data_IF_278966888724
#
_entry.id   IF_278966888724
#
_cell.length_a   1.000
_cell.length_b   1.000
_cell.length_c   1.000
_cell.angle_alpha   90.00
_cell.angle_beta   90.00
_cell.angle_gamma   90.00
#
_symmetry.space_group_name_H-M   'P 1'
#
loop_
_entity.id
_entity.type
_entity.pdbx_description
1 polymer ?
#
# COMPACT_ATOMS: atom_id res chain seq x y z
N UNK A 1 -15.91 17.61 -5.92
CA UNK A 1 -14.93 18.97 -5.75
C UNK A 1 -14.90 18.69 -4.11
N UNK A 2 -13.40 19.19 -3.55
CA UNK A 2 -13.75 19.64 -1.86
C UNK A 2 -14.30 20.40 -1.17
N UNK A 3 -15.04 20.39 -0.57
CA UNK A 3 -15.65 21.07 0.40
C UNK A 3 -14.77 22.17 0.96
N UNK A 4 -15.83 23.42 1.06
CA UNK A 4 -14.66 24.47 1.37
C UNK A 4 -14.79 24.78 2.67
N UNK A 5 -13.65 24.08 3.69
CA UNK A 5 -13.48 23.85 5.03
C UNK A 5 -12.97 25.13 5.70
N UNK A 6 -13.59 25.96 6.74
CA UNK A 6 -12.93 26.85 7.74
C UNK A 6 -11.97 26.35 8.10
N UNK A 7 -10.60 27.42 8.59
CA UNK A 7 -9.93 26.92 9.44
C UNK A 7 -10.35 26.06 10.86
N UNK A 8 -11.56 26.59 11.48
CA UNK A 8 -11.73 25.93 12.35
C UNK A 8 -12.07 24.09 12.25
N UNK A 9 -12.99 24.15 10.97
CA UNK A 9 -13.09 22.73 10.73
C UNK A 9 -11.81 22.41 9.96
N UNK A 10 -10.86 22.97 9.16
CA UNK A 10 -9.25 21.99 9.05
C UNK A 10 -8.80 21.62 10.46
N UNK A 11 -8.88 22.31 11.23
CA UNK A 11 -8.24 21.89 12.67
C UNK A 11 -9.17 20.92 13.72
N UNK A 12 -10.09 21.10 13.31
CA UNK A 12 -10.72 19.61 14.27
C UNK A 12 -10.79 18.43 13.24
N UNK A 13 -10.83 18.52 12.05
CA UNK A 13 -10.76 17.28 11.05
C UNK A 13 -9.27 16.99 11.29
N UNK A 14 -8.38 17.68 10.61
CA UNK A 14 -7.03 16.95 10.65
C UNK A 14 -6.13 17.02 12.16
N UNK A 15 -6.12 16.98 13.39
CA UNK A 15 -5.52 17.06 14.36
C UNK A 15 -6.33 16.25 15.45
N UNK A 16 -7.34 15.15 14.64
CA UNK A 16 -8.19 13.91 15.53
C UNK A 16 -7.93 13.56 14.73
N UNK A 17 -6.91 12.01 14.71
CA UNK A 17 -6.77 10.89 13.51
C UNK A 17 -7.80 10.25 13.32
N UNK A 18 -9.12 10.12 14.51
CA UNK A 18 -10.18 9.11 13.71
C UNK A 18 -11.00 9.75 12.74
N UNK A 19 -11.32 11.29 13.06
CA UNK A 19 -11.97 12.51 12.18
C UNK A 19 -10.87 12.46 10.76
N UNK A 20 -9.85 12.64 10.74
CA UNK A 20 -8.88 12.22 9.77
C UNK A 20 -9.43 11.30 9.05
N UNK A 21 -9.23 10.19 9.37
CA UNK A 21 -9.60 8.95 8.66
C UNK A 21 -10.86 8.95 8.09
N UNK A 22 -12.09 9.33 9.22
CA UNK A 22 -13.53 9.34 7.88
C UNK A 22 -13.50 10.08 7.35
N UNK A 23 -13.26 11.27 7.56
CA UNK A 23 -12.73 12.61 6.24
C UNK A 23 -12.37 11.93 5.25
N UNK A 24 -11.04 11.50 5.36
CA UNK A 24 -10.49 11.21 4.30
C UNK A 24 -11.06 9.77 3.20
N UNK A 25 -11.91 8.78 3.97
CA UNK A 25 -12.64 7.91 3.26
C UNK A 25 -13.56 8.37 2.78
N UNK A 26 -14.09 9.37 3.52
CA UNK A 26 -15.14 9.72 2.37
C UNK A 26 -15.12 10.61 1.33
N UNK A 27 -13.99 11.93 1.29
CA UNK A 27 -13.61 12.63 0.52
C UNK A 27 -12.83 12.26 -0.63
N UNK A 28 -12.12 11.12 -0.75
CA UNK A 28 -10.84 10.98 -1.36
C UNK A 28 -10.95 9.77 -1.98
N UNK A 29 -11.18 8.91 -2.98
CA UNK A 29 -10.99 7.91 -3.63
C UNK A 29 -9.53 6.98 -3.43
N UNK A 30 -9.47 5.95 -3.36
CA UNK A 30 -8.48 5.14 -3.23
C UNK A 30 -8.28 4.79 -4.83
N UNK A 31 -6.64 4.96 -5.30
CA UNK A 31 -6.75 5.00 -7.22
C UNK A 31 -5.97 3.16 -6.99
N UNK A 32 -6.80 2.80 -7.64
CA UNK A 32 -6.47 1.82 -8.12
C UNK A 32 -5.30 0.52 -9.47
N UNK A 33 -4.82 1.81 -9.70
CA UNK A 33 -3.32 2.02 -10.44
C UNK A 33 -2.63 2.11 -9.73
N UNK A 34 -1.66 1.30 -10.09
CA UNK A 34 -0.28 1.38 -9.50
C UNK A 34 0.42 2.40 -10.11
N UNK A 35 0.62 2.60 -10.97
CA UNK A 35 1.71 3.74 -11.70
C UNK A 35 1.11 4.85 -11.55
N UNK A 36 -0.56 5.11 -11.26
CA UNK A 36 -1.02 6.63 -10.88
C UNK A 36 -0.71 6.76 -9.65
N UNK A 37 -1.05 5.77 -8.72
CA UNK A 37 -0.78 5.90 -7.20
C UNK A 37 0.96 6.21 -7.19
N UNK A 38 1.72 5.41 -7.62
CA UNK A 38 3.59 6.09 -7.73
C UNK A 38 3.37 7.21 -8.19
N UNK A 39 2.70 8.03 -9.16
CA UNK A 39 2.75 8.93 -9.84
C UNK A 39 2.33 10.31 -8.72
N UNK A 40 0.71 10.15 -7.99
CA UNK A 40 0.24 11.07 -7.04
C UNK A 40 1.50 11.06 -6.01
N UNK A 41 2.24 9.90 -5.74
CA UNK A 41 3.20 10.13 -4.25
C UNK A 41 3.86 10.75 -4.75
N UNK A 42 4.90 10.61 -5.72
CA UNK A 42 6.35 11.38 -6.36
C UNK A 42 5.61 12.90 -6.38
N UNK A 43 4.63 12.98 -6.64
CA UNK A 43 4.03 14.89 -6.72
C UNK A 43 3.62 15.32 -5.48
N UNK A 44 3.09 14.62 -4.50
CA UNK A 44 2.55 14.81 -2.70
C UNK A 44 3.89 14.72 -1.87
N UNK A 45 4.66 13.95 -2.15
CA UNK A 45 5.61 13.36 -0.84
C UNK A 45 6.68 14.40 -0.87
N UNK A 46 7.11 14.88 -1.59
CA UNK A 46 7.90 15.99 -1.73
C UNK A 46 7.46 17.32 -0.81
N UNK A 47 6.29 17.49 -1.36
CA UNK A 47 5.55 18.41 -0.69
C UNK A 47 5.29 18.73 1.10
N UNK A 48 4.73 17.43 1.24
CA UNK A 48 4.95 16.95 2.54
C UNK A 48 6.35 17.32 3.60
N UNK A 49 7.05 16.34 3.08
CA UNK A 49 8.68 16.71 3.56
C UNK A 49 8.96 18.02 3.76
N UNK A 50 8.61 18.89 2.91
CA UNK A 50 9.19 20.31 2.34
C UNK A 50 8.47 21.28 4.22
N UNK A 51 6.84 21.15 3.82
CA UNK A 51 6.02 21.53 4.67
C UNK A 51 6.48 21.34 6.22
N UNK A 52 6.65 19.69 6.18
CA UNK A 52 7.67 19.60 7.68
C UNK A 52 8.90 19.77 8.02
N UNK A 53 9.43 20.15 6.93
CA UNK A 53 10.97 20.79 7.33
C UNK A 53 10.77 22.28 7.74
N UNK A 54 9.89 22.97 7.62
CA UNK A 54 9.45 24.50 7.24
C UNK A 54 9.15 24.34 8.79
N UNK A 55 7.81 23.76 9.29
CA UNK A 55 7.46 23.17 10.58
C UNK A 55 8.32 23.53 11.59
N UNK A 56 9.32 22.35 11.67
CA UNK A 56 10.12 22.17 12.55
C UNK A 56 11.23 22.91 12.69
N UNK A 57 11.93 23.68 11.46
CA UNK A 57 12.87 24.69 11.39
C UNK A 57 12.23 25.73 12.01
N UNK A 58 10.86 26.24 11.79
CA UNK A 58 10.38 27.27 12.69
C UNK A 58 9.97 27.00 14.29
N UNK A 59 9.60 26.14 14.50
CA UNK A 59 8.95 25.85 15.62
C UNK A 59 9.76 25.10 16.92
N UNK A 60 10.94 24.36 16.51
CA UNK A 60 11.71 23.96 17.20
C UNK A 60 11.23 22.03 17.36
N UNK A 61 9.85 21.91 16.99
CA UNK A 61 9.14 20.73 16.90
C UNK A 61 10.05 19.46 16.69
N UNK A 62 9.70 18.73 17.10
CA UNK A 62 10.28 17.24 16.78
C UNK A 62 9.31 16.69 15.58
N UNK A 63 9.72 16.85 13.70
CA UNK A 63 8.87 15.88 13.03
C UNK A 63 9.07 14.61 12.30
N UNK A 64 8.41 13.38 11.89
CA UNK A 64 9.03 12.81 11.10
C UNK A 64 7.92 12.10 10.33
N UNK A 65 8.39 11.85 9.46
CA UNK A 65 7.57 11.70 8.06
C UNK A 65 7.86 10.34 7.48
N UNK A 66 7.20 9.37 7.67
CA UNK A 66 7.44 8.11 7.01
C UNK A 66 6.16 8.31 5.98
N UNK A 67 6.41 7.08 4.54
CA UNK A 67 6.26 7.64 3.48
C UNK A 67 6.49 5.76 2.85
N UNK A 68 5.82 4.88 2.88
CA UNK A 68 5.94 4.17 1.90
C UNK A 68 4.67 3.26 1.36
N UNK A 69 5.19 2.58 -0.20
CA UNK A 69 3.80 2.10 -0.92
C UNK A 69 3.28 0.76 -0.45
N UNK A 70 2.68 0.56 -0.35
CA UNK A 70 1.94 -0.49 -0.05
C UNK A 70 1.70 -1.84 -0.53
N UNK A 71 2.35 -1.50 -1.82
CA UNK A 71 2.25 -2.69 -3.29
C UNK A 71 3.34 -3.40 -3.23
N UNK A 72 2.94 -4.63 -3.15
CA UNK A 72 3.80 -5.84 -3.26
C UNK A 72 4.16 -6.47 -4.74
N UNK A 73 4.53 -5.30 -6.13
CA UNK A 73 4.14 -5.38 -6.95
C UNK A 73 5.98 -4.98 -7.55
N UNK A 74 5.90 -5.36 -8.84
CA UNK A 74 7.62 -5.50 -9.05
C UNK A 74 8.59 -4.09 -9.16
N UNK A 75 6.98 -2.58 -9.19
CA UNK A 75 7.70 -1.19 -9.26
C UNK A 75 7.60 -0.86 -7.74
N UNK A 76 8.29 -0.90 -6.81
CA UNK A 76 8.52 -0.73 -5.70
C UNK A 76 8.92 0.85 -5.57
N UNK A 77 8.56 1.56 -5.32
CA UNK A 77 9.44 2.89 -4.97
C UNK A 77 9.69 2.49 -3.78
N UNK A 78 11.24 3.01 -3.63
CA UNK A 78 11.69 3.23 -2.31
C UNK A 78 10.79 3.94 -0.98
N UNK A 79 11.00 3.62 -0.08
CA UNK A 79 10.43 4.15 1.29
C UNK A 79 11.24 5.47 1.51
N UNK A 80 10.38 6.36 1.77
CA UNK A 80 11.07 7.59 2.33
C UNK A 80 10.50 8.29 4.07
N UNK A 81 11.77 8.07 4.36
CA UNK A 81 11.91 8.47 5.55
C UNK A 81 12.66 9.79 5.97
N UNK A 82 11.92 10.88 5.98
CA UNK A 82 11.79 11.85 6.62
C UNK A 82 12.29 12.31 8.35
N UNK A 83 13.44 12.77 8.23
CA UNK A 83 13.03 12.78 10.39
C UNK A 83 14.14 14.44 10.52
N UNK A 84 13.39 15.45 10.86
CA UNK A 84 13.59 16.70 11.65
C UNK A 84 15.16 16.73 12.13
N UNK A 85 16.05 17.99 11.54
CA UNK A 85 17.42 18.43 11.86
C UNK A 85 17.79 18.30 13.65
N UNK A 86 16.60 18.80 14.14
CA UNK A 86 16.91 18.70 15.89
C UNK A 86 16.71 17.32 16.63
N UNK A 87 15.86 16.46 15.60
CA UNK A 87 16.22 14.93 16.24
C UNK A 87 17.89 14.07 15.76
N UNK A 88 18.12 14.72 14.60
CA UNK A 88 19.50 14.29 14.03
C UNK A 88 20.65 14.83 14.81
N UNK A 89 20.83 15.93 16.25
CA UNK A 89 22.10 16.68 16.24
C UNK A 89 22.35 15.79 17.35
N UNK A 90 23.87 15.98 16.78
CA UNK A 90 24.93 15.12 17.63
C UNK A 90 25.04 15.65 18.86
N UNK A 91 25.06 16.40 19.35
CA UNK A 91 24.46 17.00 21.07
C UNK A 91 23.71 16.29 21.57
N UNK A 92 22.68 15.49 20.76
CA UNK A 92 21.07 15.07 21.56
C UNK A 92 21.48 13.78 21.40
N UNK A 93 22.21 12.77 21.75
CA UNK A 93 22.15 11.96 21.29
C UNK A 93 21.12 10.64 21.60
N UNK A 94 20.36 10.78 23.02
CA UNK A 94 19.31 10.28 23.13
C UNK A 94 17.66 10.24 21.99
N UNK A 95 17.51 11.39 21.25
CA UNK A 95 17.19 12.05 20.58
C UNK A 95 17.25 11.09 19.09
N UNK A 96 18.83 11.28 18.81
CA UNK A 96 19.36 10.82 17.67
C UNK A 96 19.20 9.48 17.63
N UNK A 97 19.32 8.25 18.84
CA UNK A 97 18.97 7.51 19.06
C UNK A 97 17.40 7.02 18.47
N UNK A 98 16.85 7.59 19.27
CA UNK A 98 15.39 7.53 18.81
C UNK A 98 14.83 7.45 17.77
N UNK A 99 15.34 8.63 16.54
CA UNK A 99 15.05 9.30 15.20
C UNK A 99 16.05 7.87 14.38
N UNK A 100 16.90 6.93 14.94
CA UNK A 100 17.11 5.74 14.72
C UNK A 100 16.07 4.64 14.51
N UNK A 101 16.22 4.77 15.68
CA UNK A 101 14.99 3.44 16.34
C UNK A 101 14.11 2.97 15.59
N UNK A 102 13.19 5.17 15.45
CA UNK A 102 12.16 4.53 14.33
C UNK A 102 12.22 4.42 13.10
N UNK A 103 13.41 5.02 12.19
CA UNK A 103 13.68 4.84 10.75
C UNK A 103 14.46 2.83 10.85
N UNK A 104 14.29 2.49 11.73
CA UNK A 104 15.05 1.73 11.50
C UNK A 104 13.79 0.32 11.13
N UNK A 105 13.35 0.29 12.61
CA UNK A 105 11.73 -0.31 12.81
C UNK A 105 10.35 -0.02 11.64
N UNK A 106 10.74 0.89 10.82
CA UNK A 106 9.87 1.68 9.91
C UNK A 106 9.84 0.61 8.55
N UNK A 107 11.28 0.75 8.29
CA UNK A 107 12.07 -0.16 6.96
C UNK A 107 11.52 -1.64 7.27
N UNK A 108 11.98 -1.93 8.45
CA UNK A 108 12.25 -3.40 8.96
C UNK A 108 10.92 -3.61 8.69
N UNK A 109 9.70 -2.90 9.10
CA UNK A 109 8.64 -3.81 9.35
C UNK A 109 7.96 -3.68 7.43
N UNK A 110 8.03 -2.56 6.94
CA UNK A 110 7.51 -2.28 5.41
C UNK A 110 8.26 -3.18 4.34
N UNK A 111 9.45 -3.64 4.84
CA UNK A 111 10.12 -5.22 4.15
C UNK A 111 9.29 -6.16 4.72
N UNK A 112 9.07 -6.96 5.33
CA UNK A 112 8.29 -7.84 5.70
C UNK A 112 6.72 -7.56 5.24
N UNK A 113 6.41 -6.74 5.65
CA UNK A 113 5.00 -6.65 4.91
C UNK A 113 4.62 -6.93 3.59
N UNK A 114 5.83 -6.54 2.51
CA UNK A 114 6.43 -7.09 0.89
C UNK A 114 6.39 -8.67 1.25
N UNK A 115 7.47 -8.87 2.07
CA UNK A 115 7.81 -10.21 1.79
C UNK A 115 6.42 -10.84 1.86
N UNK A 116 5.65 -10.74 2.87
CA UNK A 116 4.70 -11.68 3.33
C UNK A 116 3.87 -11.58 2.01
N UNK A 117 3.53 -10.46 1.91
CA UNK A 117 2.88 -10.09 0.40
C UNK A 117 2.80 -10.58 -0.77
N UNK A 118 4.19 -10.64 -0.66
CA UNK A 118 4.35 -11.64 -2.17
C UNK A 118 5.09 -13.11 -1.86
N UNK A 119 4.83 -13.84 -1.05
CA UNK A 119 4.92 -15.02 -0.84
C UNK A 119 3.23 -15.64 -0.54
N UNK A 120 2.41 -14.74 -0.37
CA UNK A 120 1.08 -14.75 -0.33
C UNK A 120 0.44 -14.94 -2.42
N UNK A 121 0.74 -13.89 -2.85
CA UNK A 121 0.89 -13.93 -4.01
C UNK A 121 1.17 -14.80 -4.70
N UNK A 122 2.11 -15.28 -4.53
CA UNK A 122 3.08 -16.48 -4.92
C UNK A 122 1.92 -18.12 -4.70
N UNK A 123 1.61 -18.65 -3.41
CA UNK A 123 0.37 -19.19 -3.10
C UNK A 123 -0.35 -19.15 -3.86
N UNK A 124 -1.11 -17.96 -3.91
CA UNK A 124 -2.40 -17.49 -4.91
C UNK A 124 -1.76 -18.24 -6.26
N UNK A 125 -0.98 -17.42 -6.59
CA UNK A 125 -0.71 -17.94 -8.58
C UNK A 125 -0.66 -19.49 -8.43
N UNK A 126 0.03 -20.18 -7.20
CA UNK A 126 0.11 -21.68 -7.71
C UNK A 126 -0.96 -22.47 -7.82
N UNK A 127 -2.03 -21.96 -6.34
CA UNK A 127 -3.46 -22.30 -6.59
C UNK A 127 -3.88 -22.04 -7.64
N UNK A 128 -3.93 -20.73 -8.54
CA UNK A 128 -4.80 -20.90 -9.39
C UNK A 128 -4.17 -21.55 -10.46
N UNK A 129 -3.00 -21.81 -10.64
CA UNK A 129 -2.34 -22.69 -11.75
C UNK A 129 -2.87 -24.00 -11.96
N UNK A 130 -3.01 -24.66 -10.31
CA UNK A 130 -3.50 -25.99 -9.90
C UNK A 130 -5.45 -26.12 -10.81
N UNK A 131 -5.92 -25.24 -9.72
CA UNK A 131 -7.70 -25.11 -10.21
C UNK A 131 -7.58 -24.76 -12.11
N UNK A 132 -6.93 -24.40 -12.94
CA UNK A 132 -6.70 -23.91 -14.03
C UNK A 132 -6.62 -25.34 -14.75
N UNK A 133 -5.49 -26.42 -14.45
CA UNK A 133 -5.17 -27.70 -14.98
C UNK A 133 -6.57 -28.36 -14.25
N UNK A 134 -7.12 -28.30 -13.45
CA UNK A 134 -7.94 -29.26 -12.89
C UNK A 134 -9.45 -29.14 -13.87
N UNK A 135 -10.05 -27.83 -14.01
CA UNK A 135 -10.67 -27.51 -14.90
C UNK A 135 -10.46 -27.72 -16.72
N UNK A 136 -9.21 -27.88 -17.05
CA UNK A 136 -8.83 -28.08 -18.10
C UNK A 136 -9.33 -29.47 -17.78
N UNK A 137 -8.76 -30.05 -17.53
CA UNK A 137 -8.73 -31.99 -17.69
C UNK A 137 -10.32 -32.14 -17.32
N UNK A 138 -11.00 -31.47 -16.62
CA UNK A 138 -12.84 -31.79 -16.10
C UNK A 138 -13.34 -31.45 -17.80
N UNK A 139 -12.92 -30.43 -18.49
CA UNK A 139 -13.71 -30.25 -19.68
C UNK A 139 -13.13 -30.97 -20.62
N UNK A 140 -11.85 -31.73 -20.32
CA UNK A 140 -11.49 -32.57 -21.61
C UNK A 140 -12.67 -33.93 -21.29
N UNK A 141 -12.36 -34.77 -20.04
CA UNK A 141 -13.00 -35.57 -19.43
C UNK A 141 -14.92 -35.54 -19.91
N UNK A 142 -15.41 -33.98 -19.61
CA UNK A 142 -16.29 -33.85 -20.17
C UNK A 142 -17.15 -34.04 -21.68
N UNK A 143 -16.19 -33.50 -22.16
CA UNK A 143 -16.36 -33.48 -23.58
C UNK A 143 -16.08 -34.91 -24.57
N UNK A 144 -15.16 -36.25 -23.93
CA UNK A 144 -15.19 -37.18 -24.21
C UNK A 144 -16.54 -38.44 -23.18
N UNK A 145 -16.91 -37.61 -22.47
CA UNK A 145 -18.49 -38.15 -22.30
C UNK A 145 -19.32 -38.05 -22.93
N UNK A 146 -19.49 -36.57 -23.41
CA UNK A 146 -20.69 -36.23 -24.02
C UNK A 146 -20.53 -36.99 -25.79
N UNK A 147 -19.79 -37.32 -25.97
CA UNK A 147 -18.90 -38.16 -27.51
C UNK A 147 -19.37 -39.33 -26.98
N UNK A 148 -19.17 -40.31 -26.14
CA UNK A 148 -19.52 -41.17 -25.46
C UNK A 148 -21.31 -41.13 -25.48
N UNK A 149 -21.73 -40.73 -25.39
CA UNK A 149 -23.15 -40.48 -24.88
C UNK A 149 -23.59 -40.31 -26.56
N UNK A 150 -23.40 -39.55 -27.15
CA UNK A 150 -23.86 -39.50 -28.54
C UNK A 150 -23.57 -40.24 -29.59
N UNK A 151 -22.75 -41.02 -29.14
CA UNK A 151 -22.08 -42.63 -30.23
C UNK A 151 -23.41 -43.62 -29.57
N UNK A 152 -23.47 -43.90 -28.11
CA UNK A 152 -24.40 -45.05 -27.55
C UNK A 152 -26.27 -44.56 -28.03
N UNK A 153 -26.55 -43.11 -28.16
CA UNK A 153 -27.70 -42.77 -28.32
C UNK A 153 -28.04 -42.97 -29.74
N UNK A 154 -27.08 -42.98 -30.80
CA UNK A 154 -26.79 -43.04 -31.80
C UNK A 154 -27.08 -44.86 -32.29
N UNK A 155 -26.61 -45.80 -31.29
CA UNK A 155 -26.65 -47.27 -31.37
C UNK A 155 -27.51 -47.81 -30.80
N UNK A 156 -29.07 -46.84 -30.20
CA UNK A 156 -29.50 -47.74 -29.59
C UNK A 156 -31.25 -46.89 -30.61
N UNK A 157 -31.11 -45.63 -31.43
CA UNK A 157 -31.56 -45.76 -32.70
C UNK A 157 -31.74 -46.53 -33.75
#
# INVERSE_FOLDING_TARGET
AEPKLTELEQRLIWLDLAQSHVYALKHFKYESNADERIRVMKRGAWRLIEQGAKLSRRTDMAVVIALAPLDNGKASVDDVVYVSPNLCDAARPALRGMAQTFRNEFTKTMHGYREAGRADAARQMEANKRLMAEKAELLAQNAELQAQIQRLSASTS
#
